data_IF_203036558670
#
_entry.id   IF_203036558670
#
_cell.length_a   1.000
_cell.length_b   1.000
_cell.length_c   1.000
_cell.angle_alpha   90.00
_cell.angle_beta   90.00
_cell.angle_gamma   90.00
#
_symmetry.space_group_name_H-M   'P 1'
#
loop_
_entity.id
_entity.type
_entity.pdbx_description
1 polymer ?
#
# COMPACT_ATOMS: atom_id res chain seq x y z
N UNK A 1 -50.70 16.31 36.25
CA UNK A 1 -50.52 16.47 35.25
C UNK A 1 -49.87 17.27 35.19
N UNK A 2 -48.53 17.31 34.27
CA UNK A 2 -48.30 16.22 32.93
C UNK A 2 -46.84 16.58 32.78
N UNK A 3 -46.07 15.23 32.75
CA UNK A 3 -44.65 15.44 32.93
C UNK A 3 -44.31 15.88 30.86
N UNK A 4 -43.77 16.95 30.63
CA UNK A 4 -43.55 16.86 29.20
C UNK A 4 -42.16 16.82 28.97
N UNK A 5 -41.51 15.88 29.51
CA UNK A 5 -40.15 15.35 28.94
C UNK A 5 -39.82 15.16 27.11
N UNK A 6 -39.79 15.98 26.32
CA UNK A 6 -39.38 16.41 25.28
C UNK A 6 -38.46 15.30 24.93
N UNK A 7 -38.27 14.60 23.57
CA UNK A 7 -37.19 13.59 23.71
C UNK A 7 -36.01 13.93 22.43
N UNK A 8 -35.10 14.45 23.37
CA UNK A 8 -33.51 14.53 22.67
C UNK A 8 -33.97 13.63 21.35
N UNK A 9 -34.07 13.93 20.39
CA UNK A 9 -33.66 13.42 19.21
C UNK A 9 -32.27 12.95 19.09
N UNK A 10 -31.49 11.95 19.80
CA UNK A 10 -30.09 11.58 19.60
C UNK A 10 -29.88 11.62 17.63
N UNK A 11 -28.81 12.45 17.34
CA UNK A 11 -28.93 12.71 15.64
C UNK A 11 -27.84 11.47 15.84
N UNK A 12 -28.53 10.16 15.32
CA UNK A 12 -27.90 9.23 14.83
C UNK A 12 -27.15 8.84 13.66
N UNK A 13 -25.66 8.95 13.93
CA UNK A 13 -24.45 9.77 13.08
C UNK A 13 -24.65 8.64 11.59
N UNK A 14 -25.21 9.15 10.97
CA UNK A 14 -25.45 8.48 9.29
C UNK A 14 -23.95 7.52 8.80
N UNK A 15 -24.31 6.35 8.53
CA UNK A 15 -22.85 5.23 8.47
C UNK A 15 -22.37 6.02 6.83
N UNK A 16 -21.18 5.72 7.01
CA UNK A 16 -20.50 6.15 6.51
C UNK A 16 -20.66 5.57 4.90
N UNK A 17 -20.72 6.62 4.02
CA UNK A 17 -21.25 6.55 2.58
C UNK A 17 -20.43 5.08 1.55
N UNK A 18 -21.11 4.45 0.92
CA UNK A 18 -20.61 3.61 -0.10
C UNK A 18 -19.58 3.86 -1.23
N UNK A 19 -19.78 5.43 -1.06
CA UNK A 19 -19.40 5.99 -1.91
C UNK A 19 -17.84 6.48 -1.65
N UNK A 20 -17.91 7.07 -0.13
CA UNK A 20 -16.53 6.89 0.17
C UNK A 20 -15.58 5.76 0.79
N UNK A 21 -15.98 4.41 0.43
CA UNK A 21 -15.63 3.64 0.61
C UNK A 21 -15.19 3.60 -0.80
N UNK A 22 -15.50 3.57 -1.98
CA UNK A 22 -15.35 2.83 -3.08
C UNK A 22 -14.28 4.18 -3.74
N UNK A 23 -14.03 5.20 -3.25
CA UNK A 23 -13.06 5.83 -3.30
C UNK A 23 -11.91 6.10 -2.94
N UNK A 24 -11.89 5.72 -1.47
CA UNK A 24 -10.44 5.25 -1.01
C UNK A 24 -10.11 4.23 -1.56
N UNK A 25 -11.16 3.43 -1.93
CA UNK A 25 -10.34 1.86 -2.42
C UNK A 25 -9.60 2.44 -3.84
N UNK A 26 -10.52 2.99 -4.76
CA UNK A 26 -10.14 2.82 -5.95
C UNK A 26 -8.32 4.23 -5.68
N UNK A 27 -8.43 4.56 -4.97
CA UNK A 27 -7.23 6.30 -4.74
C UNK A 27 -6.08 5.40 -3.96
N UNK A 28 -6.22 4.41 -3.55
CA UNK A 28 -5.69 3.04 -3.09
C UNK A 28 -4.88 2.54 -4.08
N UNK A 29 -5.51 1.54 -4.88
CA UNK A 29 -4.82 0.82 -6.06
C UNK A 29 -4.61 1.75 -7.12
N UNK A 30 -4.99 2.56 -7.41
CA UNK A 30 -3.99 4.08 -8.15
C UNK A 30 -2.47 3.97 -7.72
N UNK A 31 -2.60 4.67 -6.20
CA UNK A 31 -1.71 5.10 -6.11
C UNK A 31 -0.49 3.73 -5.80
N UNK A 32 -0.91 2.83 -5.37
CA UNK A 32 -0.19 1.44 -5.17
C UNK A 32 0.01 1.14 -7.04
N UNK A 33 -0.30 1.45 -8.17
CA UNK A 33 0.09 1.05 -9.54
C UNK A 33 1.01 2.15 -9.54
N UNK A 34 0.84 3.16 -9.25
CA UNK A 34 1.76 4.26 -9.93
C UNK A 34 3.45 4.35 -8.79
N UNK A 35 2.87 3.42 -7.63
CA UNK A 35 4.05 3.00 -7.02
C UNK A 35 5.00 2.12 -8.05
N UNK A 36 4.37 0.90 -7.83
CA UNK A 36 4.98 0.12 -8.10
C UNK A 36 5.42 0.39 -10.00
N UNK A 37 4.47 0.85 -10.90
CA UNK A 37 4.86 1.28 -12.27
C UNK A 37 6.24 2.46 -11.97
N UNK A 38 6.46 3.57 -11.22
CA UNK A 38 7.33 3.82 -10.68
C UNK A 38 8.84 3.72 -10.09
N UNK A 39 8.67 1.97 -9.89
CA UNK A 39 9.58 1.04 -9.51
C UNK A 39 10.00 0.13 -10.82
N UNK A 40 9.02 -0.25 -11.36
CA UNK A 40 9.50 -0.62 -12.73
C UNK A 40 10.20 0.33 -13.66
N UNK A 41 9.74 1.68 -14.05
CA UNK A 41 10.30 2.41 -14.73
C UNK A 41 11.78 2.77 -14.35
N UNK A 42 12.15 2.41 -13.25
CA UNK A 42 13.51 2.60 -12.50
C UNK A 42 14.18 1.38 -12.72
N UNK A 43 13.94 0.48 -12.86
CA UNK A 43 14.44 -0.55 -13.15
C UNK A 43 14.41 -1.34 -14.46
N UNK A 44 13.69 -0.88 -15.27
CA UNK A 44 13.59 -1.33 -16.57
C UNK A 44 14.80 -0.92 -17.68
N UNK A 45 16.07 0.08 -17.16
CA UNK A 45 16.85 0.30 -17.75
C UNK A 45 17.60 -0.85 -18.02
N UNK A 46 18.19 -1.86 -16.51
CA UNK A 46 18.91 -2.40 -15.74
C UNK A 46 18.09 -3.75 -16.77
N UNK A 47 16.76 -3.88 -16.80
CA UNK A 47 16.34 -5.09 -17.14
C UNK A 47 16.48 -5.59 -18.97
N UNK A 48 16.35 -4.23 -19.27
CA UNK A 48 16.13 -3.83 -20.86
C UNK A 48 18.03 -3.87 -21.65
N UNK A 49 18.89 -3.14 -20.78
CA UNK A 49 20.69 -3.23 -21.42
C UNK A 49 20.84 -4.43 -20.70
N UNK A 50 20.91 -4.63 -19.74
CA UNK A 50 22.10 -5.93 -19.07
C UNK A 50 21.62 -6.94 -19.67
N UNK A 51 22.02 -7.94 -20.06
CA UNK A 51 21.76 -9.34 -20.52
C UNK A 51 22.00 -10.15 -18.98
N UNK A 52 22.57 -9.91 -17.81
CA UNK A 52 22.51 -10.62 -17.27
C UNK A 52 21.25 -10.35 -16.14
N UNK A 53 20.32 -9.04 -16.25
CA UNK A 53 19.52 -8.99 -15.30
C UNK A 53 17.79 -8.74 -16.95
N UNK A 54 18.06 -9.36 -17.95
CA UNK A 54 17.04 -9.33 -19.17
C UNK A 54 15.84 -10.14 -18.36
N UNK A 55 15.65 -11.16 -17.48
CA UNK A 55 14.60 -12.05 -17.15
C UNK A 55 13.64 -10.92 -16.27
N UNK A 56 14.33 -9.82 -15.65
CA UNK A 56 13.69 -9.01 -14.60
C UNK A 56 12.48 -8.45 -15.40
N UNK A 57 12.00 -7.97 -16.40
CA UNK A 57 10.42 -8.14 -16.78
C UNK A 57 9.63 -9.13 -16.58
N UNK A 58 10.06 -10.21 -16.09
CA UNK A 58 9.06 -11.37 -15.83
C UNK A 58 8.86 -10.85 -14.22
N UNK A 59 9.35 -10.49 -13.32
CA UNK A 59 9.07 -10.10 -12.09
C UNK A 59 7.73 -9.56 -11.82
N UNK A 60 7.33 -8.39 -12.61
CA UNK A 60 6.32 -8.00 -11.91
C UNK A 60 5.01 -8.53 -12.14
N UNK A 61 4.61 -9.41 -13.44
CA UNK A 61 3.94 -10.59 -13.59
C UNK A 61 3.98 -11.69 -12.88
N UNK A 62 5.49 -12.22 -12.45
CA UNK A 62 5.49 -13.25 -11.11
C UNK A 62 5.21 -13.04 -9.90
N UNK A 63 5.44 -11.38 -9.55
CA UNK A 63 5.05 -11.36 -8.53
C UNK A 63 3.25 -10.84 -8.25
N UNK A 64 2.71 -10.54 -9.51
CA UNK A 64 1.33 -10.87 -9.51
C UNK A 64 0.60 -12.07 -9.55
N UNK A 65 1.55 -13.11 -9.84
CA UNK A 65 0.97 -14.54 -10.14
C UNK A 65 0.63 -15.30 -8.33
N UNK A 66 2.25 -15.08 -7.94
CA UNK A 66 2.24 -15.59 -6.11
C UNK A 66 1.56 -14.63 -5.29
N UNK A 67 1.22 -13.21 -5.61
CA UNK A 67 0.16 -12.64 -5.02
C UNK A 67 -1.44 -13.29 -5.20
N UNK A 68 -1.81 -13.58 -6.44
CA UNK A 68 -3.13 -14.65 -6.54
C UNK A 68 -2.94 -15.70 -5.87
N UNK A 69 -1.74 -16.03 -6.33
CA UNK A 69 -1.66 -17.80 -5.63
C UNK A 69 -1.89 -17.95 -4.05
N UNK A 70 -1.24 -16.71 -3.46
CA UNK A 70 -1.63 -16.36 -1.82
C UNK A 70 -2.36 -15.79 -1.25
N UNK A 71 -3.32 -14.69 -2.30
CA UNK A 71 -4.33 -14.58 -1.79
C UNK A 71 -5.93 -15.72 -1.74
N UNK A 72 -5.46 -16.89 -2.43
CA UNK A 72 -6.59 -17.87 -2.61
C UNK A 72 -6.81 -18.57 -1.11
N UNK A 73 -5.79 -18.26 -0.46
CA UNK A 73 -5.45 -19.12 0.83
C UNK A 73 -5.30 -18.40 1.98
N UNK A 74 -5.87 -17.32 1.81
CA UNK A 74 -6.19 -16.29 3.01
C UNK A 74 -7.06 -16.49 4.47
N UNK A 75 -5.99 -16.86 5.44
CA UNK A 75 -6.97 -16.88 6.44
C UNK A 75 -7.97 -15.21 6.75
N UNK A 76 -9.05 -16.05 7.68
CA UNK A 76 -10.12 -15.61 8.28
C UNK A 76 -9.85 -14.34 8.97
N UNK A 77 -10.11 -13.05 9.07
CA UNK A 77 -9.47 -12.20 10.05
C UNK A 77 -9.86 -12.56 11.41
N UNK A 78 -8.81 -12.88 12.20
CA UNK A 78 -9.01 -12.55 13.81
C UNK A 78 -9.09 -11.40 14.37
N UNK A 79 -9.86 -10.90 14.63
CA UNK A 79 -10.53 -9.68 15.07
C UNK A 79 -9.46 -9.81 17.03
N UNK A 80 -8.49 -9.27 16.95
CA UNK A 80 -7.80 -8.89 18.36
C UNK A 80 -7.20 -7.29 18.60
N UNK A 81 -7.43 -7.25 20.39
CA UNK A 81 -7.10 -5.90 20.79
C UNK A 81 -5.69 -5.22 20.26
N UNK A 82 -5.16 -6.02 20.13
CA UNK A 82 -3.29 -6.01 19.30
C UNK A 82 -3.58 -5.43 18.21
N UNK A 83 -4.50 -5.79 17.17
CA UNK A 83 -5.02 -4.75 15.88
C UNK A 83 -4.60 -3.59 16.23
N UNK A 84 -5.40 -2.54 17.27
CA UNK A 84 -5.34 -1.21 16.90
C UNK A 84 -3.81 -0.25 17.53
N UNK A 85 -2.65 -1.33 18.04
CA UNK A 85 -1.64 -0.59 18.42
C UNK A 85 -0.71 -1.06 17.06
N UNK A 86 -0.99 -2.37 16.55
CA UNK A 86 -0.32 -2.59 15.38
C UNK A 86 -0.96 -1.38 14.17
N UNK A 87 -2.23 -0.83 14.40
CA UNK A 87 -2.57 -0.08 13.10
C UNK A 87 -1.39 1.34 13.28
N UNK A 88 -1.48 1.96 14.57
CA UNK A 88 -0.83 2.76 14.79
C UNK A 88 0.66 3.08 14.38
N UNK A 89 1.25 1.89 14.46
CA UNK A 89 2.33 1.72 13.81
C UNK A 89 2.45 1.20 12.70
N UNK A 90 1.99 0.28 11.81
CA UNK A 90 1.74 0.50 10.25
C UNK A 90 1.58 2.16 9.81
N UNK A 91 0.91 2.63 10.56
CA UNK A 91 0.69 3.81 9.72
C UNK A 91 1.61 5.06 9.95
N UNK A 92 2.38 4.67 10.94
CA UNK A 92 3.96 5.33 11.52
C UNK A 92 4.97 4.89 9.97
N UNK A 93 4.87 3.35 9.78
CA UNK A 93 5.80 2.68 9.21
C UNK A 93 5.09 3.45 7.61
N UNK A 94 4.28 3.20 6.95
CA UNK A 94 3.80 4.12 6.12
C UNK A 94 4.06 5.41 5.48
N UNK A 95 4.04 6.36 6.53
CA UNK A 95 4.21 7.74 6.49
C UNK A 95 5.54 8.04 6.31
N UNK A 96 6.46 6.85 7.05
CA UNK A 96 7.82 7.03 6.75
C UNK A 96 8.55 6.43 5.26
N UNK A 97 7.83 5.61 5.16
CA UNK A 97 8.50 4.87 3.57
C UNK A 97 7.83 5.46 2.30
N UNK A 98 6.55 6.44 2.55
CA UNK A 98 5.95 7.40 1.55
C UNK A 98 7.28 8.84 1.39
N UNK A 99 7.46 8.93 2.98
CA UNK A 99 8.18 9.97 3.05
C UNK A 99 9.92 10.21 2.51
N UNK A 100 10.83 8.12 2.87
CA UNK A 100 11.85 8.19 2.45
C UNK A 100 11.61 7.90 0.81
N UNK A 101 10.22 7.63 -0.29
CA UNK A 101 10.45 7.46 -1.73
C UNK A 101 10.92 9.24 -2.11
N UNK A 102 10.64 10.31 -1.33
CA UNK A 102 10.18 11.85 -1.74
C UNK A 102 12.07 12.06 -2.28
N UNK A 103 13.06 11.95 -1.19
CA UNK A 103 13.91 12.16 -1.35
C UNK A 103 14.82 11.33 -2.42
N UNK A 104 14.32 9.43 -2.19
CA UNK A 104 15.34 9.07 -2.94
C UNK A 104 15.09 9.23 -4.27
N UNK A 105 13.66 9.91 -4.52
CA UNK A 105 13.50 10.20 -6.31
C UNK A 105 14.34 11.25 -6.75
N UNK A 106 14.83 11.93 -5.69
CA UNK A 106 16.27 12.96 -6.57
C UNK A 106 17.39 12.72 -6.80
N UNK A 107 17.98 11.42 -5.39
CA UNK A 107 19.07 10.87 -5.41
C UNK A 107 19.38 9.46 -6.98
N UNK A 108 18.10 9.14 -7.25
CA UNK A 108 17.82 8.06 -8.72
C UNK A 108 18.09 9.18 -9.47
N UNK A 109 17.60 9.90 -10.21
CA UNK A 109 17.78 10.80 -11.11
C UNK A 109 19.00 11.33 -11.21
N UNK A 110 20.22 11.51 -10.20
CA UNK A 110 21.00 12.22 -10.00
C UNK A 110 22.42 11.25 -10.57
N UNK A 111 21.94 9.54 -9.76
CA UNK A 111 22.73 8.45 -9.81
C UNK A 111 22.03 7.29 -9.93
N UNK A 112 21.50 7.33 -11.39
CA UNK A 112 20.56 5.81 -11.57
C UNK A 112 21.32 4.38 -11.37
N UNK A 113 22.45 4.25 -11.54
CA UNK A 113 23.12 3.13 -11.64
C UNK A 113 23.45 2.40 -10.34
N UNK A 114 22.92 3.37 -9.65
CA UNK A 114 23.35 2.60 -7.28
C UNK A 114 22.16 2.36 -7.31
N UNK A 115 23.17 0.88 -7.60
CA UNK A 115 22.09 -0.30 -6.66
C UNK A 115 21.49 -0.28 -5.27
N UNK A 116 21.84 0.31 -4.47
CA UNK A 116 21.72 0.45 -3.24
C UNK A 116 20.33 1.36 -2.84
N UNK A 117 20.35 2.70 -3.99
CA UNK A 117 18.78 3.32 -4.23
C UNK A 117 17.87 2.42 -4.59
N UNK A 118 18.05 1.66 -5.80
CA UNK A 118 16.90 1.01 -6.10
C UNK A 118 16.81 0.08 -5.15
N UNK A 119 17.25 -0.59 -4.33
CA UNK A 119 17.34 -1.46 -3.57
C UNK A 119 16.08 -1.10 -2.11
N UNK A 120 16.33 0.51 -1.97
CA UNK A 120 15.89 1.13 -0.90
C UNK A 120 14.65 1.38 -1.42
N UNK A 121 14.39 1.55 -2.88
CA UNK A 121 12.65 1.35 -3.67
C UNK A 121 12.13 0.52 -3.59
N UNK A 122 12.55 -0.36 -4.09
CA UNK A 122 12.11 -1.69 -3.81
C UNK A 122 11.82 -2.09 -2.51
N UNK A 123 12.24 -1.61 -1.48
CA UNK A 123 12.06 -2.10 0.28
C UNK A 123 10.49 -1.33 0.43
N UNK A 124 10.85 0.21 -0.03
CA UNK A 124 9.89 0.95 0.34
C UNK A 124 8.24 0.40 -0.14
N UNK A 125 8.51 0.29 -1.69
CA UNK A 125 6.87 -0.31 -2.03
C UNK A 125 6.67 -1.37 -1.93
N UNK A 126 7.10 -2.46 -1.38
CA UNK A 126 7.22 -3.76 -1.04
C UNK A 126 6.61 -3.70 0.16
N UNK A 127 7.14 -2.75 1.01
CA UNK A 127 6.33 -2.54 2.59
C UNK A 127 4.75 -1.87 2.38
N UNK A 128 4.94 -0.93 1.65
CA UNK A 128 3.84 0.14 1.59
C UNK A 128 2.51 -1.42 0.57
N UNK A 129 3.13 -2.32 0.23
CA UNK A 129 2.40 -3.12 0.06
C UNK A 129 2.03 -4.27 0.85
N UNK A 130 2.99 -4.34 1.46
CA UNK A 130 2.49 -5.60 2.77
C UNK A 130 1.48 -4.91 3.80
N UNK A 131 1.78 -3.61 3.79
CA UNK A 131 0.68 -3.02 4.94
C UNK A 131 -0.64 -2.39 4.23
N UNK A 132 -1.23 -2.13 3.22
CA UNK A 132 -2.65 -2.09 2.74
C UNK A 132 -3.01 -3.87 2.12
N UNK A 133 -1.88 -4.58 1.90
CA UNK A 133 -2.47 -6.03 2.31
C UNK A 133 -2.50 -6.64 3.57
N UNK A 134 -2.02 -6.02 4.83
CA UNK A 134 -2.32 -6.46 5.78
C UNK A 134 -3.78 -5.91 6.23
N UNK A 135 -4.22 -4.36 5.85
CA UNK A 135 -4.71 -3.40 6.16
C UNK A 135 -6.26 -4.18 5.95
N UNK A 136 -6.61 -5.01 4.24
CA UNK A 136 -7.45 -5.78 4.15
C UNK A 136 -7.71 -7.08 4.70
N UNK A 137 -6.75 -7.45 5.27
CA UNK A 137 -7.26 -8.91 6.06
C UNK A 137 -6.62 -10.02 5.23
N UNK A 138 -5.09 -9.91 4.78
CA UNK A 138 -4.41 -11.17 4.48
C UNK A 138 -3.23 -10.14 3.65
#
# INVERSE_FOLDING_TARGET
MENVATPRKVTEAAPPSRERFRLVFVLSVFLMAALWFGLCRELSGEWSVNEEYNFGWFVPFFALYLFWLRWQDRPKPISNFKSRILSLSASAIAIVALLLLFPLRLFEIANPEWRLLAWTHALAVVTLTLLVLWSAGG
#
